data_IF_696143017927
#
_entry.id   IF_696143017927
#
_cell.length_a   1.000
_cell.length_b   1.000
_cell.length_c   1.000
_cell.angle_alpha   90.00
_cell.angle_beta   90.00
_cell.angle_gamma   90.00
#
_symmetry.space_group_name_H-M   'P 1'
#
loop_
_entity.id
_entity.type
_entity.pdbx_description
1 polymer ?
#
# COMPACT_ATOMS: atom_id res chain seq x y z
N UNK A 1 -1.56 15.02 9.90
CA UNK A 1 -1.39 14.09 10.51
C UNK A 1 -2.56 13.63 11.04
N UNK A 2 -3.31 12.47 9.56
CA UNK A 2 -4.84 13.07 9.58
C UNK A 2 -5.68 12.13 11.01
N UNK A 3 -4.69 10.68 11.78
CA UNK A 3 -5.34 10.82 13.01
C UNK A 3 -5.45 11.91 13.93
N UNK A 4 -4.13 12.06 14.53
CA UNK A 4 -4.09 13.37 15.43
C UNK A 4 -5.25 14.25 15.59
N UNK A 5 -5.18 14.93 13.71
CA UNK A 5 -6.67 15.86 13.46
C UNK A 5 -7.79 15.37 13.86
N UNK A 6 -8.06 14.08 13.56
CA UNK A 6 -9.32 13.45 13.68
C UNK A 6 -10.02 13.15 15.42
N UNK A 7 -8.78 12.89 16.19
CA UNK A 7 -9.01 12.51 17.67
C UNK A 7 -8.95 14.39 17.98
N UNK A 8 -8.54 15.13 17.92
CA UNK A 8 -8.64 16.61 18.28
C UNK A 8 -10.10 17.10 18.09
N UNK A 9 -10.55 16.51 16.99
CA UNK A 9 -12.17 17.12 16.48
C UNK A 9 -12.92 16.23 17.06
N UNK A 10 -12.84 15.06 18.43
CA UNK A 10 -13.69 14.34 18.88
C UNK A 10 -14.34 15.25 19.87
N UNK A 11 -15.51 15.50 20.63
CA UNK A 11 -16.09 16.01 21.13
C UNK A 11 -16.49 15.33 22.61
N UNK A 12 -15.64 14.08 22.86
CA UNK A 12 -15.84 13.47 23.85
C UNK A 12 -14.42 12.49 24.00
N UNK A 13 -13.76 12.61 24.80
CA UNK A 13 -12.86 11.67 24.95
C UNK A 13 -12.79 10.29 25.86
N UNK A 14 -13.48 9.83 25.55
CA UNK A 14 -13.68 8.48 26.20
C UNK A 14 -13.23 7.56 25.67
N UNK A 15 -12.88 6.54 26.33
CA UNK A 15 -11.99 5.14 25.66
C UNK A 15 -12.76 4.47 24.88
N UNK A 16 -13.89 4.10 25.19
CA UNK A 16 -14.89 3.57 23.95
C UNK A 16 -14.97 3.85 22.92
N UNK A 17 -14.34 5.42 22.62
CA UNK A 17 -15.51 5.82 21.70
C UNK A 17 -13.90 6.14 20.88
N UNK A 18 -13.28 6.56 21.37
CA UNK A 18 -11.72 6.17 20.77
C UNK A 18 -11.37 5.12 19.90
N UNK A 19 -11.56 4.28 20.80
CA UNK A 19 -11.07 3.34 20.51
C UNK A 19 -11.95 2.62 19.41
N UNK A 20 -13.44 3.14 19.49
CA UNK A 20 -14.01 2.42 18.16
C UNK A 20 -13.52 3.14 16.78
N UNK A 21 -13.09 4.74 16.92
CA UNK A 21 -12.81 5.50 16.02
C UNK A 21 -11.86 4.99 15.60
N UNK A 22 -10.69 4.93 15.99
CA UNK A 22 -8.90 4.46 15.93
C UNK A 22 -9.58 3.20 15.12
N UNK A 23 -9.89 2.20 15.09
CA UNK A 23 -10.19 1.11 14.61
C UNK A 23 -10.58 1.35 13.35
N UNK A 24 -11.65 1.86 13.29
CA UNK A 24 -12.32 2.51 11.84
C UNK A 24 -11.68 3.27 10.95
N UNK A 25 -10.75 4.13 11.59
CA UNK A 25 -9.53 4.86 10.71
C UNK A 25 -8.94 4.05 10.81
N UNK A 26 -8.07 3.15 11.12
CA UNK A 26 -6.94 2.02 10.64
C UNK A 26 -7.70 1.25 9.71
N UNK A 27 -8.89 0.62 10.00
CA UNK A 27 -9.21 -0.14 8.54
C UNK A 27 -9.28 0.64 7.71
N UNK A 28 -9.56 1.92 7.52
CA UNK A 28 -9.96 2.82 6.13
C UNK A 28 -8.63 2.77 5.58
N UNK A 29 -7.68 3.21 6.32
CA UNK A 29 -5.97 3.13 5.97
C UNK A 29 -5.84 1.88 5.16
N UNK A 30 -6.11 0.98 5.82
CA UNK A 30 -5.50 -0.36 5.91
C UNK A 30 -5.92 -0.83 4.25
N UNK A 31 -7.32 -0.34 3.96
CA UNK A 31 -8.02 -0.34 2.75
C UNK A 31 -7.45 0.46 1.47
N UNK A 32 -7.36 1.87 1.97
CA UNK A 32 -6.41 2.39 0.97
C UNK A 32 -5.02 2.17 0.26
N UNK A 33 -4.59 1.42 1.86
CA UNK A 33 -2.79 1.22 1.00
C UNK A 33 -2.83 -0.56 0.57
N UNK A 34 -4.18 -0.92 0.19
CA UNK A 34 -3.81 -2.33 -0.31
C UNK A 34 -2.64 -2.34 -1.61
N UNK A 35 -3.10 -1.41 -2.30
CA UNK A 35 -2.17 -1.35 -3.33
C UNK A 35 -0.48 -1.09 -3.25
N UNK A 36 -0.25 -0.17 -2.28
CA UNK A 36 1.14 -0.41 -1.55
C UNK A 36 1.46 -1.70 -1.22
N UNK A 37 0.86 -2.31 -0.63
CA UNK A 37 0.84 -3.71 0.28
C UNK A 37 0.71 -4.41 -0.79
N UNK A 38 0.11 -4.77 -2.11
CA UNK A 38 0.43 -5.68 -3.33
C UNK A 38 1.62 -5.50 -4.11
N UNK A 39 1.74 -4.04 -3.78
CA UNK A 39 3.59 -3.91 -5.05
C UNK A 39 4.24 -4.34 -4.02
N UNK A 40 4.58 -3.92 -2.80
CA UNK A 40 5.92 -4.29 -2.32
C UNK A 40 6.02 -5.71 -1.88
N UNK A 41 4.41 -6.38 -2.05
CA UNK A 41 4.63 -8.20 -2.29
C UNK A 41 4.86 -8.82 -3.53
N UNK A 42 4.82 -8.36 -4.45
CA UNK A 42 5.37 -8.24 -5.70
C UNK A 42 6.79 -8.39 -5.84
N UNK A 43 7.22 -6.87 -5.41
CA UNK A 43 8.75 -6.49 -4.94
C UNK A 43 9.96 -7.62 -4.11
N UNK A 44 8.90 -8.32 -3.18
CA UNK A 44 9.77 -9.30 -2.47
C UNK A 44 9.90 -11.07 -2.77
N UNK A 45 8.57 -10.82 -3.11
CA UNK A 45 8.26 -12.26 -3.59
C UNK A 45 7.69 -13.02 -4.92
N UNK A 46 8.24 -11.58 -6.03
CA UNK A 46 8.24 -12.04 -7.62
C UNK A 46 9.76 -11.84 -8.15
N UNK A 47 10.39 -12.62 -8.86
CA UNK A 47 11.70 -12.73 -8.59
C UNK A 47 13.02 -12.58 -7.97
N UNK A 48 13.97 -12.73 -8.02
CA UNK A 48 15.17 -13.53 -7.33
C UNK A 48 15.53 -12.00 -5.97
N UNK A 49 16.20 -12.26 -4.95
CA UNK A 49 16.49 -10.92 -4.03
C UNK A 49 17.52 -10.26 -5.04
N UNK A 50 18.36 -10.86 -6.01
CA UNK A 50 19.48 -10.02 -6.46
C UNK A 50 18.97 -8.78 -7.32
N UNK A 51 17.48 -9.17 -8.23
CA UNK A 51 16.82 -8.67 -9.20
C UNK A 51 16.16 -7.32 -8.93
N UNK A 52 16.00 -7.16 -7.93
CA UNK A 52 15.05 -6.15 -7.49
C UNK A 52 15.47 -4.89 -7.78
N UNK A 53 16.72 -4.35 -7.46
CA UNK A 53 17.27 -3.51 -8.18
C UNK A 53 16.67 -3.04 -9.25
N UNK A 54 16.67 -3.69 -10.13
CA UNK A 54 15.89 -3.68 -11.65
C UNK A 54 14.81 -2.84 -11.22
N UNK A 55 13.39 -3.16 -10.69
CA UNK A 55 12.35 -2.93 -9.89
C UNK A 55 12.64 -1.24 -9.50
N UNK A 56 13.56 -1.04 -9.10
CA UNK A 56 13.93 0.33 -8.47
C UNK A 56 14.50 1.32 -9.54
N UNK A 57 15.03 1.14 -10.27
CA UNK A 57 16.25 1.34 -11.53
C UNK A 57 14.68 2.08 -12.26
N UNK A 58 13.67 1.51 -12.69
CA UNK A 58 12.84 1.16 -13.62
C UNK A 58 11.49 2.62 -12.92
N UNK A 59 11.42 2.13 -11.32
CA UNK A 59 10.50 3.21 -10.66
C UNK A 59 11.29 4.33 -10.70
N UNK A 60 12.80 4.76 -10.38
CA UNK A 60 12.84 5.91 -10.45
C UNK A 60 13.02 6.95 -11.90
N UNK A 61 13.04 6.23 -13.18
CA UNK A 61 12.94 6.75 -14.30
C UNK A 61 11.41 6.92 -14.56
N UNK A 62 10.29 7.10 -13.36
CA UNK A 62 9.07 7.78 -13.79
C UNK A 62 9.11 9.06 -13.54
N UNK A 63 8.38 10.21 -13.96
CA UNK A 63 8.11 11.61 -14.00
C UNK A 63 8.35 11.50 -12.30
N UNK A 64 9.13 12.98 -12.32
CA UNK A 64 9.61 13.01 -10.89
C UNK A 64 7.37 13.32 -10.01
N UNK A 65 7.19 13.88 -10.40
CA UNK A 65 5.92 14.28 -10.05
C UNK A 65 4.70 13.23 -9.50
N UNK A 66 5.05 12.09 -10.30
CA UNK A 66 4.29 10.87 -9.99
C UNK A 66 5.49 10.08 -8.91
N UNK A 67 6.09 10.37 -9.09
CA UNK A 67 7.49 9.15 -7.74
C UNK A 67 6.80 10.06 -6.41
N UNK A 68 6.54 11.31 -6.62
CA UNK A 68 6.47 12.23 -5.18
C UNK A 68 5.15 11.62 -4.62
N UNK A 69 3.37 11.97 -5.50
CA UNK A 69 2.68 11.05 -5.17
C UNK A 69 2.81 9.92 -5.08
N UNK A 70 3.19 8.82 -5.32
CA UNK A 70 3.63 7.64 -5.23
C UNK A 70 4.17 7.65 -3.51
N UNK A 71 5.39 8.58 -2.86
CA UNK A 71 5.75 8.45 -1.58
C UNK A 71 4.90 9.33 -0.80
N UNK A 72 3.53 9.76 -1.00
CA UNK A 72 2.60 10.21 -0.33
C UNK A 72 1.76 9.80 0.18
N UNK A 73 2.03 8.61 -0.39
CA UNK A 73 0.77 7.60 -0.28
C UNK A 73 -0.84 7.94 -1.14
N UNK A 74 -0.49 9.07 -1.63
CA UNK A 74 -1.84 9.99 -2.57
C UNK A 74 -1.67 9.06 -4.22
N UNK A 75 -1.66 8.59 -4.79
CA UNK A 75 -1.85 7.88 -6.13
C UNK A 75 -2.87 7.87 -6.47
N UNK A 76 -3.66 8.73 -7.50
CA UNK A 76 -4.90 8.42 -8.00
C UNK A 76 -4.61 7.11 -8.84
N UNK A 77 -5.70 6.31 -9.77
CA UNK A 77 -5.57 5.25 -9.70
C UNK A 77 -4.99 5.55 -11.40
N UNK A 78 -5.39 6.23 -11.73
CA UNK A 78 -4.23 6.52 -13.24
C UNK A 78 -3.15 6.62 -13.02
N UNK A 79 -2.43 7.03 -11.96
CA UNK A 79 -0.71 6.62 -11.27
C UNK A 79 -0.58 5.56 -10.98
N UNK A 80 -1.72 4.82 -10.41
CA UNK A 80 -0.88 3.28 -9.94
C UNK A 80 -0.89 2.83 -11.44
N UNK A 81 -1.80 2.99 -12.49
CA UNK A 81 -1.40 2.03 -13.76
C UNK A 81 -0.05 2.16 -14.42
N UNK A 82 -0.08 4.17 -14.44
CA UNK A 82 0.89 4.21 -14.95
C UNK A 82 2.22 3.64 -14.50
N UNK A 83 2.51 3.50 -12.92
CA UNK A 83 3.67 2.38 -12.29
C UNK A 83 3.64 1.21 -12.66
N UNK A 84 2.72 0.52 -13.12
CA UNK A 84 3.03 -0.66 -13.34
C UNK A 84 2.86 -1.14 -15.31
N UNK A 85 2.43 -0.14 -15.99
CA UNK A 85 2.27 -0.11 -17.32
C UNK A 85 3.96 0.39 -17.83
N UNK A 86 4.33 -0.64 -18.51
CA UNK A 86 5.64 -1.27 -19.54
C UNK A 86 6.37 -2.52 -19.33
N UNK A 87 7.02 -2.82 -19.93
CA UNK A 87 7.81 -4.07 -19.42
C UNK A 87 7.81 -4.63 -18.25
N UNK A 88 7.64 -5.36 -17.63
CA UNK A 88 7.51 -5.85 -15.99
C UNK A 88 9.18 -6.53 -16.06
N UNK A 89 10.07 -5.81 -14.69
CA UNK A 89 11.46 -6.53 -14.92
C UNK A 89 11.50 -7.44 -14.04
N UNK A 90 9.99 -8.24 -13.46
CA UNK A 90 9.82 -9.73 -13.25
C UNK A 90 9.42 -10.59 -13.90
N UNK A 91 9.50 -11.72 -14.13
CA UNK A 91 8.12 -12.68 -14.52
C UNK A 91 6.86 -12.76 -14.41
N UNK A 92 6.18 -12.22 -15.08
CA UNK A 92 4.45 -12.21 -14.89
C UNK A 92 3.85 -13.12 -14.22
N UNK A 93 4.65 -14.26 -14.25
CA UNK A 93 3.99 -15.32 -13.72
C UNK A 93 4.24 -15.42 -12.03
N UNK A 94 5.51 -15.09 -12.01
CA UNK A 94 5.67 -14.58 -10.73
C UNK A 94 5.27 -13.97 -9.71
N UNK A 95 5.06 -12.49 -10.59
CA UNK A 95 4.26 -11.19 -10.14
C UNK A 95 2.78 -11.69 -9.55
N UNK A 96 2.20 -12.26 -10.34
CA UNK A 96 1.16 -13.22 -10.46
C UNK A 96 0.70 -14.03 -9.27
N UNK A 97 1.69 -14.89 -9.33
CA UNK A 97 2.01 -15.81 -7.95
C UNK A 97 2.12 -15.34 -6.84
N UNK A 98 2.45 -14.09 -6.86
CA UNK A 98 3.13 -12.97 -5.31
C UNK A 98 1.88 -12.42 -5.08
N UNK A 99 1.11 -11.92 -6.38
CA UNK A 99 0.05 -11.34 -5.86
C UNK A 99 -1.54 -12.16 -5.53
N UNK A 100 -1.39 -13.18 -5.94
CA UNK A 100 -2.54 -14.54 -5.42
C UNK A 100 -2.16 -14.89 -3.77
N UNK A 101 -0.50 -15.38 -3.50
CA UNK A 101 0.19 -15.91 -2.65
C UNK A 101 -0.68 -15.38 -1.09
N UNK A 102 -1.01 -14.03 -1.23
CA UNK A 102 -1.82 -13.37 0.36
C UNK A 102 -3.22 -12.67 0.22
N UNK A 103 -4.31 -13.30 0.74
CA UNK A 103 -5.70 -12.28 1.39
C UNK A 103 -5.49 -13.09 2.53
N UNK A 104 -5.21 -11.57 3.26
CA UNK A 104 -5.09 -11.58 4.89
C UNK A 104 -6.97 -11.66 5.26
N UNK A 105 -7.53 -12.78 5.37
CA UNK A 105 -8.43 -13.01 6.50
C UNK A 105 -8.05 -13.53 7.93
N UNK A 106 -6.63 -13.37 7.89
CA UNK A 106 -6.29 -13.71 9.31
C UNK A 106 -6.22 -13.07 10.62
N UNK A 107 -6.79 -11.61 10.64
CA UNK A 107 -6.64 -10.85 11.70
C UNK A 107 -7.92 -10.69 12.07
N UNK A 108 -9.01 -11.10 11.84
CA UNK A 108 -10.50 -10.74 12.27
C UNK A 108 -10.82 -11.79 13.60
N UNK A 109 -9.68 -13.00 13.88
CA UNK A 109 -9.93 -13.99 14.76
C UNK A 109 -9.10 -13.85 16.06
N UNK A 110 -8.58 -12.17 16.77
CA UNK A 110 -8.60 -11.89 17.94
C UNK A 110 -8.51 -10.54 18.42
N UNK A 111 -9.67 -10.47 19.49
CA UNK A 111 -9.83 -9.53 19.97
C UNK A 111 -11.11 -8.86 20.32
#
# INVERSE_FOLDING_TARGET
MRLADWIAEQPVLNADTLARGIRDFARHQWQQQGFYRLLNRMLFLAGRPQDRWQVMQRFYGLPEGLISRFYAGDSPARDKLRVLVGKPPVPVAQALRAALRYSPRHYENTL
#
